data_IF_797649074352
#
_entry.id   IF_797649074352
#
_cell.length_a   1.000
_cell.length_b   1.000
_cell.length_c   1.000
_cell.angle_alpha   90.00
_cell.angle_beta   90.00
_cell.angle_gamma   90.00
#
_symmetry.space_group_name_H-M   'P 1'
#
loop_
_entity.id
_entity.type
_entity.pdbx_description
1 polymer ?
#
# COMPACT_ATOMS: atom_id res chain seq x y z
N UNK A 1 9.56 31.60 7.85
CA UNK A 1 8.43 31.11 7.60
C UNK A 1 8.73 29.70 7.57
N UNK A 2 8.81 28.67 8.43
CA UNK A 2 9.25 27.11 7.48
C UNK A 2 8.55 26.27 6.92
N UNK A 3 9.21 26.86 5.83
CA UNK A 3 8.55 25.76 4.73
C UNK A 3 8.09 24.33 5.14
N UNK A 4 6.84 23.95 5.57
CA UNK A 4 6.84 22.76 5.44
C UNK A 4 7.43 21.75 4.78
N UNK A 5 8.21 20.53 4.61
CA UNK A 5 8.71 19.69 3.70
C UNK A 5 7.66 19.19 3.76
N UNK A 6 6.97 19.58 2.45
CA UNK A 6 5.47 18.15 1.55
C UNK A 6 6.45 16.81 1.65
N UNK A 7 6.61 16.31 2.81
CA UNK A 7 6.90 14.55 2.16
C UNK A 7 5.91 13.97 1.22
N UNK A 8 6.71 13.91 0.03
CA UNK A 8 6.04 13.37 -0.72
C UNK A 8 5.59 11.94 -0.61
N UNK A 9 4.64 11.40 -0.10
CA UNK A 9 4.63 9.77 0.18
C UNK A 9 5.13 8.96 -1.03
N UNK A 10 5.70 7.52 -0.51
CA UNK A 10 5.86 6.86 -1.49
C UNK A 10 4.63 6.29 -2.20
N UNK A 11 5.28 5.71 -3.39
CA UNK A 11 3.95 5.47 -4.44
C UNK A 11 3.70 3.85 -3.14
N UNK A 12 1.99 3.78 -2.77
CA UNK A 12 2.10 2.42 -2.60
C UNK A 12 2.44 1.12 -3.40
N UNK A 13 3.12 0.01 -2.81
CA UNK A 13 3.24 -1.29 -3.38
C UNK A 13 2.19 -2.34 -3.71
N UNK A 14 2.06 -3.06 -4.52
CA UNK A 14 1.37 -3.58 -4.69
C UNK A 14 0.63 -4.86 -2.76
N UNK A 15 1.64 -4.76 -2.10
CA UNK A 15 1.65 -5.55 -0.58
C UNK A 15 0.65 -4.45 0.30
N UNK A 16 1.49 -3.33 0.23
CA UNK A 16 0.52 -1.48 0.55
C UNK A 16 -0.91 -1.51 0.67
N UNK A 17 -1.24 -1.68 -0.83
CA UNK A 17 -2.31 -1.85 -1.19
C UNK A 17 -3.43 -2.87 -0.61
N UNK A 18 -2.83 -4.36 -0.82
CA UNK A 18 -3.05 -5.62 -0.18
C UNK A 18 -3.26 -5.26 1.40
N UNK A 19 -2.38 -5.02 2.15
CA UNK A 19 -2.75 -4.79 3.45
C UNK A 19 -3.92 -3.92 3.34
N UNK A 20 -3.68 -2.83 2.91
CA UNK A 20 -5.27 -1.43 3.16
C UNK A 20 -6.10 -2.42 2.92
N UNK A 21 -6.62 -3.19 1.52
CA UNK A 21 -7.61 -3.54 1.95
C UNK A 21 -7.81 -4.88 2.62
N UNK A 22 -7.03 -5.64 3.36
CA UNK A 22 -7.03 -6.58 4.39
C UNK A 22 -7.64 -5.58 5.58
N UNK A 23 -6.97 -4.30 5.90
CA UNK A 23 -7.40 -3.65 6.91
C UNK A 23 -8.83 -2.80 6.80
N UNK A 24 -9.25 -2.60 5.75
CA UNK A 24 -10.44 -2.51 5.13
C UNK A 24 -11.40 -3.62 5.56
N UNK A 25 -11.38 -4.60 4.98
CA UNK A 25 -12.02 -6.02 5.11
C UNK A 25 -12.33 -6.11 6.79
N UNK A 26 -11.15 -6.33 7.24
CA UNK A 26 -11.56 -6.81 8.92
C UNK A 26 -11.76 -5.40 9.99
N UNK A 27 -11.73 -4.24 9.13
CA UNK A 27 -12.61 -2.95 10.25
C UNK A 27 -13.90 -3.31 9.76
N UNK A 28 -14.26 -3.88 8.29
CA UNK A 28 -15.59 -4.32 7.89
C UNK A 28 -16.58 -5.62 8.98
N UNK A 29 -15.48 -6.40 9.38
CA UNK A 29 -16.01 -7.28 9.81
C UNK A 29 -15.95 -7.37 11.07
N UNK A 30 -15.21 -6.41 12.15
CA UNK A 30 -14.88 -6.21 13.54
C UNK A 30 -15.47 -4.86 13.39
N UNK A 31 -15.93 -4.16 14.43
CA UNK A 31 -16.59 -3.33 15.03
C UNK A 31 -15.57 -2.70 15.72
N UNK A 32 -14.43 -3.45 16.35
CA UNK A 32 -13.46 -2.85 17.51
C UNK A 32 -12.43 -2.34 16.65
N UNK A 33 -11.34 -1.44 16.90
CA UNK A 33 -9.99 -1.25 16.25
C UNK A 33 -9.01 -2.73 16.41
N UNK A 34 -8.66 -2.51 15.19
CA UNK A 34 -7.98 -3.47 15.31
C UNK A 34 -6.44 -3.12 15.26
N UNK A 35 -5.60 -3.63 15.77
CA UNK A 35 -3.54 -3.27 15.91
C UNK A 35 -3.19 -3.30 14.59
N UNK A 36 -2.55 -2.44 14.09
CA UNK A 36 -1.79 -2.66 12.68
C UNK A 36 -0.66 -3.91 13.06
N UNK A 37 -0.55 -4.49 13.77
CA UNK A 37 0.47 -5.30 14.01
C UNK A 37 -0.20 -6.51 13.65
N UNK A 38 -1.56 -6.53 13.61
CA UNK A 38 -2.28 -8.05 13.55
C UNK A 38 -2.38 -7.85 12.10
N UNK A 39 -2.86 -6.17 11.91
CA UNK A 39 -3.04 -6.26 10.15
C UNK A 39 -1.93 -6.75 9.02
N UNK A 40 -0.96 -6.46 9.73
CA UNK A 40 0.11 -6.63 9.19
C UNK A 40 1.24 -8.44 8.95
N UNK A 41 0.59 -8.79 9.77
CA UNK A 41 0.76 -10.09 9.69
C UNK A 41 -0.32 -10.65 9.39
N UNK A 42 -1.43 -10.65 9.50
CA UNK A 42 -2.58 -11.61 8.54
C UNK A 42 -1.99 -10.93 7.33
N UNK A 43 -2.04 -9.74 6.79
CA UNK A 43 -1.99 -9.77 5.18
C UNK A 43 -0.74 -10.07 4.70
N UNK A 44 0.52 -10.40 5.56
CA UNK A 44 1.35 -10.60 5.13
C UNK A 44 1.18 -12.70 4.79
N UNK A 45 0.59 -13.08 5.89
CA UNK A 45 -0.03 -14.79 5.39
C UNK A 45 -0.20 -14.70 4.33
N UNK A 46 -2.03 -14.08 4.65
CA UNK A 46 -2.79 -14.05 3.32
C UNK A 46 -1.94 -13.72 1.87
N UNK A 47 -0.98 -12.67 1.83
CA UNK A 47 -0.22 -12.89 0.80
C UNK A 47 0.64 -13.17 0.43
N UNK A 48 1.16 -14.28 0.96
CA UNK A 48 2.14 -15.77 0.99
C UNK A 48 1.00 -16.43 0.50
N UNK A 49 -0.18 -16.79 0.74
CA UNK A 49 -1.11 -18.01 -0.16
C UNK A 49 -1.90 -17.32 -1.18
N UNK A 50 -2.17 -16.15 -1.05
CA UNK A 50 -2.79 -15.19 -2.47
C UNK A 50 -2.29 -15.81 -3.83
N UNK A 51 -3.09 -16.23 -4.51
CA UNK A 51 -3.13 -16.90 -6.04
C UNK A 51 -2.16 -15.33 -6.66
N UNK A 52 -1.77 -16.04 -7.55
CA UNK A 52 -0.58 -15.37 -8.65
C UNK A 52 -1.46 -14.33 -9.08
N UNK A 53 -2.76 -14.70 -9.72
CA UNK A 53 -3.68 -13.89 -10.90
C UNK A 53 -4.21 -12.45 -9.81
N UNK A 54 -4.26 -12.73 -8.09
CA UNK A 54 -4.62 -11.59 -7.40
C UNK A 54 -3.62 -10.98 -7.41
N UNK A 55 -2.10 -11.69 -7.16
CA UNK A 55 -1.01 -11.17 -6.68
C UNK A 55 -0.65 -9.83 -7.56
N UNK A 56 -0.91 -9.90 -9.24
CA UNK A 56 -1.16 -9.67 -10.49
C UNK A 56 -1.50 -8.53 -10.44
N UNK A 57 -2.55 -8.38 -9.78
CA UNK A 57 -3.53 -7.39 -9.75
C UNK A 57 -3.37 -6.33 -8.79
N UNK A 58 -3.08 -6.97 -7.60
CA UNK A 58 -2.10 -5.72 -6.92
C UNK A 58 -0.86 -5.29 -7.65
N UNK A 59 -0.02 -6.11 -7.90
CA UNK A 59 1.47 -5.44 -9.13
C UNK A 59 0.65 -4.51 -10.02
N UNK A 60 -0.13 -4.55 -10.68
CA UNK A 60 -0.38 -3.61 -11.92
C UNK A 60 -0.79 -2.32 -11.21
N UNK A 61 -1.88 -2.55 -10.31
CA UNK A 61 -2.56 -1.22 -9.44
C UNK A 61 -1.32 -0.99 -8.76
N UNK A 62 -0.16 -1.02 -8.39
CA UNK A 62 1.19 -0.81 -8.03
C UNK A 62 1.69 0.01 -9.16
N UNK A 63 2.11 -0.67 -10.16
CA UNK A 63 2.57 0.22 -11.41
C UNK A 63 2.01 1.54 -11.74
N UNK A 64 0.82 0.95 -12.11
CA UNK A 64 -0.16 2.56 -12.20
C UNK A 64 -0.14 3.42 -11.35
N UNK A 65 0.24 3.19 -10.53
CA UNK A 65 0.16 4.54 -9.03
C UNK A 65 1.71 4.41 -8.81
N UNK A 66 2.33 4.25 -9.38
CA UNK A 66 4.31 4.49 -9.01
C UNK A 66 4.19 5.23 -10.53
N UNK A 67 3.51 4.76 -11.70
CA UNK A 67 3.52 5.83 -13.07
C UNK A 67 2.67 7.26 -12.81
N UNK A 68 1.57 7.09 -12.25
CA UNK A 68 1.19 8.16 -11.60
C UNK A 68 1.95 9.23 -11.21
N UNK A 69 2.48 8.56 -9.74
CA UNK A 69 3.27 8.82 -9.47
C UNK A 69 4.18 9.74 -9.83
N UNK A 70 4.98 9.23 -10.63
CA UNK A 70 6.21 9.59 -11.25
C UNK A 70 5.79 10.71 -12.26
N UNK A 71 4.66 10.51 -12.97
CA UNK A 71 3.99 11.43 -13.78
C UNK A 71 3.84 12.86 -12.92
N UNK A 72 3.32 12.55 -11.78
CA UNK A 72 2.78 14.18 -10.89
C UNK A 72 4.24 14.58 -10.48
N UNK A 73 4.99 13.92 -9.56
CA UNK A 73 6.35 14.05 -9.48
C UNK A 73 7.69 13.79 -9.92
N UNK A 74 8.08 14.81 -11.43
CA UNK A 74 8.79 13.95 -12.18
C UNK A 74 10.45 14.11 -11.55
N UNK A 75 10.85 15.20 -11.10
CA UNK A 75 11.89 15.45 -10.09
C UNK A 75 12.00 14.37 -8.70
N UNK A 76 10.78 13.33 -8.57
CA UNK A 76 10.81 12.68 -7.62
C UNK A 76 12.05 11.70 -7.73
N UNK A 77 13.05 11.70 -7.20
CA UNK A 77 13.92 10.89 -7.42
C UNK A 77 14.31 9.58 -6.40
N UNK A 78 14.16 8.86 -6.32
CA UNK A 78 14.03 7.17 -4.77
C UNK A 78 15.69 7.73 -4.54
N UNK A 79 16.06 8.48 -3.61
CA UNK A 79 17.64 8.25 -3.08
C UNK A 79 17.35 7.06 -1.95
N UNK A 80 17.66 5.84 -2.17
CA UNK A 80 17.87 4.49 -1.15
C UNK A 80 18.60 5.17 -0.04
#
# INVERSE_FOLDING_TARGET
MPVGTVKIPRPPNAFILYRNNTLKTLRLMHDRPIPGTVVSIVAGRAWALEPDENKMVFRRMADVAKKEHQLKYPDYCFKP
#
